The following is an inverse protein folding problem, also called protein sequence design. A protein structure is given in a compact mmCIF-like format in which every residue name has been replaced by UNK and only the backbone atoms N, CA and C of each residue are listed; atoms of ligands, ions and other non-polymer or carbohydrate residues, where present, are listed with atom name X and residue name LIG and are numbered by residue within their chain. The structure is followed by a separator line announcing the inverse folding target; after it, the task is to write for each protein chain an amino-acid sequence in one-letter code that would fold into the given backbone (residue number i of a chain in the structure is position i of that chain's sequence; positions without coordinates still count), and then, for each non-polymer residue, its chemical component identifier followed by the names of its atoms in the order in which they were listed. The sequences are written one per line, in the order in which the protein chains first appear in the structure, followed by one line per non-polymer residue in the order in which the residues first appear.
data_IF_728541946918
#
_entry.id   IF_728541946918
#
_cell.length_a   1.000
_cell.length_b   1.000
_cell.length_c   1.000
_cell.angle_alpha   90.00
_cell.angle_beta   90.00
_cell.angle_gamma   90.00
#
_symmetry.space_group_name_H-M   'P 1'
#
loop_
_entity.id
_entity.type
_entity.pdbx_description
1 polymer ?
#
# COMPACT_ATOMS: atom_id res chain seq x y z
N UNK A 1 -11.44 25.77 -43.42
CA UNK A 1 -11.65 25.96 -41.97
C UNK A 1 -12.56 25.70 -41.30
N UNK A 2 -13.66 25.47 -40.90
CA UNK A 2 -14.69 25.27 -40.45
C UNK A 2 -14.35 23.86 -40.15
N UNK A 3 -13.94 22.92 -41.27
CA UNK A 3 -13.85 21.44 -40.40
C UNK A 3 -12.58 21.74 -40.20
N UNK A 4 -11.66 21.54 -39.98
CA UNK A 4 -10.03 21.68 -39.10
C UNK A 4 -10.79 22.29 -37.71
N UNK A 5 -11.63 23.67 -38.37
CA UNK A 5 -11.91 23.73 -36.14
C UNK A 5 -12.75 23.18 -35.66
N UNK A 6 -13.69 22.28 -36.19
CA UNK A 6 -14.46 21.17 -35.59
C UNK A 6 -13.70 19.92 -35.18
N UNK A 7 -12.53 19.61 -35.71
CA UNK A 7 -11.92 18.43 -35.83
C UNK A 7 -10.81 18.65 -34.55
N UNK A 8 -10.36 20.10 -34.46
CA UNK A 8 -9.15 19.94 -33.39
C UNK A 8 -10.04 20.34 -32.35
N UNK A 9 -11.47 20.91 -32.16
CA UNK A 9 -12.37 20.84 -30.32
C UNK A 9 -12.20 19.54 -30.94
N UNK A 10 -12.89 18.73 -31.38
CA UNK A 10 -13.34 17.00 -31.00
C UNK A 10 -12.04 17.01 -30.31
N UNK A 11 -10.95 16.83 -30.85
CA UNK A 11 -9.58 16.25 -30.29
C UNK A 11 -9.43 17.36 -28.96
N UNK A 12 -9.76 18.24 -28.63
CA UNK A 12 -9.36 18.80 -27.30
C UNK A 12 -10.21 18.76 -26.46
N UNK A 13 -11.62 18.40 -26.91
CA UNK A 13 -12.50 17.58 -26.14
C UNK A 13 -12.24 16.07 -25.47
N UNK A 14 -11.71 15.51 -26.34
CA UNK A 14 -11.28 14.14 -26.10
C UNK A 14 -9.97 14.21 -25.21
N UNK A 15 -9.44 14.94 -25.54
CA UNK A 15 -7.74 15.00 -24.44
C UNK A 15 -8.32 15.55 -23.40
N UNK A 16 -9.30 16.81 -22.67
CA UNK A 16 -9.69 16.95 -21.66
C UNK A 16 -10.38 16.19 -20.62
N UNK A 17 -11.52 15.37 -21.45
CA UNK A 17 -11.93 14.39 -20.92
C UNK A 17 -11.06 12.82 -20.47
N UNK A 18 -9.91 12.86 -21.49
CA UNK A 18 -8.74 11.67 -20.71
C UNK A 18 -8.53 12.35 -19.51
N UNK A 19 -7.58 13.61 -19.45
CA UNK A 19 -7.14 14.55 -18.12
C UNK A 19 -7.85 14.13 -17.19
N UNK A 20 -9.19 14.58 -17.57
CA UNK A 20 -10.02 14.83 -15.71
C UNK A 20 -10.14 13.07 -15.39
N UNK A 21 -9.93 12.40 -16.15
CA UNK A 21 -10.14 10.96 -15.90
C UNK A 21 -8.91 10.52 -15.29
N UNK A 22 -7.89 10.96 -15.80
CA UNK A 22 -6.11 10.59 -15.63
C UNK A 22 -5.82 11.28 -13.97
N UNK A 23 -6.27 12.60 -13.82
CA UNK A 23 -5.59 13.46 -13.02
C UNK A 23 -5.92 12.82 -11.40
N UNK A 24 -7.07 12.17 -10.91
CA UNK A 24 -6.95 11.55 -9.57
C UNK A 24 -5.80 10.59 -9.42
N UNK A 25 -5.42 9.51 -10.68
CA UNK A 25 -4.30 9.26 -10.47
C UNK A 25 -2.50 9.68 -10.45
N UNK A 26 -2.92 10.83 -11.37
CA UNK A 26 -1.77 11.48 -11.10
C UNK A 26 -1.78 12.25 -9.73
N UNK A 27 -2.97 12.67 -8.84
CA UNK A 27 -2.43 13.37 -7.66
C UNK A 27 -2.23 12.06 -7.09
N UNK A 28 -2.38 10.75 -6.74
CA UNK A 28 -2.27 9.66 -5.52
C UNK A 28 -0.52 9.20 -6.17
N UNK A 29 0.00 9.29 -7.06
CA UNK A 29 0.98 8.76 -7.52
C UNK A 29 2.04 9.81 -6.74
N UNK A 30 1.53 11.33 -6.71
CA UNK A 30 2.49 12.05 -6.52
C UNK A 30 1.77 12.54 -4.90
N UNK A 31 1.49 11.04 -4.03
CA UNK A 31 1.30 11.30 -2.84
C UNK A 31 1.97 11.50 -1.44
N UNK A 32 2.31 11.75 -0.74
CA UNK A 32 3.50 11.90 -0.04
C UNK A 32 2.94 10.61 1.04
N UNK A 33 1.65 10.36 1.45
CA UNK A 33 0.66 9.26 2.10
C UNK A 33 -0.36 9.58 1.99
N UNK A 34 -1.33 8.37 1.85
CA UNK A 34 -2.55 7.67 2.12
C UNK A 34 -3.10 6.97 3.23
N UNK A 35 -4.48 7.31 3.72
CA UNK A 35 -4.93 6.31 4.87
C UNK A 35 -6.20 6.15 4.62
N UNK A 36 -6.63 4.67 4.32
CA UNK A 36 -7.65 4.52 3.80
C UNK A 36 -8.16 2.87 4.08
N UNK A 37 -9.68 2.74 3.69
CA UNK A 37 -9.56 1.13 3.61
C UNK A 37 -9.95 0.19 2.52
N UNK A 38 -10.54 -0.65 2.45
CA UNK A 38 -11.38 -1.18 1.79
C UNK A 38 -12.51 -0.80 0.93
N UNK A 39 -13.32 -0.11 1.34
CA UNK A 39 -14.12 0.66 0.93
C UNK A 39 -14.43 1.79 0.16
N UNK A 40 -12.58 2.40 0.26
CA UNK A 40 -11.83 3.51 -0.79
C UNK A 40 -11.66 2.56 -1.86
N UNK A 41 -11.88 2.32 -2.70
CA UNK A 41 -11.45 1.11 -3.70
C UNK A 41 -10.51 1.97 -4.81
N UNK A 42 -10.60 2.86 -4.80
CA UNK A 42 -9.54 3.68 -6.13
C UNK A 42 -8.54 4.31 -5.41
N UNK A 43 -8.22 3.80 -3.74
CA UNK A 43 -6.78 4.25 -3.03
C UNK A 43 -6.33 2.68 -2.72
N UNK A 44 -7.32 1.47 -2.44
CA UNK A 44 -6.87 0.34 -1.80
C UNK A 44 -6.39 -0.11 -3.57
N UNK A 45 -7.11 -0.29 -4.49
CA UNK A 45 -6.50 -1.11 -5.41
C UNK A 45 -5.24 -0.47 -6.12
N UNK A 46 -5.42 1.07 -5.76
CA UNK A 46 -3.58 1.97 -6.40
C UNK A 46 -2.60 1.37 -5.04
N UNK A 47 -2.60 1.80 -4.24
CA UNK A 47 -1.91 1.58 -3.14
C UNK A 47 -1.67 0.24 -2.32
N UNK A 48 -2.60 -0.54 -2.11
CA UNK A 48 -2.47 -1.82 -1.78
C UNK A 48 -2.19 -3.13 -2.37
N UNK A 49 -0.54 -3.41 -2.11
CA UNK A 49 0.65 -4.58 -3.00
C UNK A 49 -0.21 -6.10 -2.45
N UNK A 50 -0.52 -6.98 -3.17
CA UNK A 50 -0.77 -8.13 -3.01
C UNK A 50 -0.93 -9.18 -2.21
N UNK A 51 0.38 -9.11 -1.33
CA UNK A 51 0.93 -9.31 0.05
C UNK A 51 -0.13 -8.78 0.72
N UNK A 52 -0.77 -7.68 0.82
CA UNK A 52 -1.38 -6.86 1.81
C UNK A 52 -2.81 -7.50 1.58
N UNK A 53 -3.55 -7.32 0.32
CA UNK A 53 -4.40 -7.85 -0.23
C UNK A 53 -4.96 -9.17 0.02
N UNK A 54 -4.32 -10.17 0.21
CA UNK A 54 -4.31 -11.01 0.57
C UNK A 54 -4.23 -11.64 1.74
N UNK A 55 -3.86 -10.82 2.85
CA UNK A 55 -3.99 -10.65 4.18
C UNK A 55 -5.16 -10.87 4.90
N UNK A 56 -4.97 -12.30 5.97
CA UNK A 56 -5.95 -12.66 6.69
C UNK A 56 -6.75 -11.71 7.23
N UNK A 57 -7.72 -11.13 7.43
CA UNK A 57 -8.46 -10.58 8.40
C UNK A 57 -8.37 -11.24 9.43
N UNK A 58 -7.76 -10.56 10.35
CA UNK A 58 -7.41 -11.11 12.01
C UNK A 58 -8.92 -10.41 12.41
N UNK A 59 -9.00 -8.65 12.77
CA UNK A 59 -9.70 -8.09 13.53
C UNK A 59 -11.21 -7.56 12.39
N UNK A 60 -12.31 -7.13 12.86
CA UNK A 60 -12.93 -6.39 11.95
C UNK A 60 -13.00 -4.69 11.86
N UNK A 61 -12.41 -4.71 12.72
CA UNK A 61 -11.60 -3.08 12.72
C UNK A 61 -9.74 -2.95 12.39
N UNK A 62 -9.94 -2.84 11.08
CA UNK A 62 -8.34 -2.52 10.32
C UNK A 62 -8.97 -1.39 9.58
N UNK A 63 -7.52 -0.76 9.00
CA UNK A 63 -7.07 0.20 7.59
C UNK A 63 -5.86 -0.26 7.78
N UNK A 64 -5.68 0.90 6.10
CA UNK A 64 -4.52 0.75 5.52
C UNK A 64 -3.85 2.12 5.01
N UNK A 65 -2.60 1.81 5.60
CA UNK A 65 -1.59 3.08 5.43
C UNK A 65 -0.64 2.84 4.11
N UNK A 66 -0.44 4.53 3.66
CA UNK A 66 0.46 4.09 2.32
C UNK A 66 1.54 5.78 2.87
N UNK A 67 2.76 5.39 2.80
CA UNK A 67 4.10 6.31 2.97
C UNK A 67 4.80 6.28 2.15
N UNK A 68 5.15 7.67 0.96
CA UNK A 68 6.64 7.51 0.31
C UNK A 68 7.42 8.39 1.13
N UNK A 69 8.06 7.67 1.50
CA UNK A 69 9.59 8.89 2.08
C UNK A 69 10.48 8.82 1.79
N UNK A 70 10.62 10.67 1.41
CA UNK A 70 11.76 10.92 0.98
C UNK A 70 12.73 11.01 1.63
N UNK A 71 13.79 9.47 1.44
CA UNK A 71 14.64 8.99 2.66
C UNK A 71 15.76 7.88 1.22
N UNK A 72 16.28 7.27 2.46
CA UNK A 72 16.23 5.65 1.23
C UNK A 72 15.02 5.09 0.88
N UNK A 73 14.95 5.30 -0.63
CA UNK A 73 14.11 5.63 -1.36
C UNK A 73 13.21 4.18 -1.12
N UNK A 74 12.40 4.48 -0.24
CA UNK A 74 11.00 3.43 0.35
C UNK A 74 9.65 3.59 0.40
N UNK A 75 8.89 3.00 -0.63
CA UNK A 75 7.35 2.80 -0.70
C UNK A 75 6.93 1.80 1.21
N UNK A 76 6.50 2.15 1.81
CA UNK A 76 5.92 1.76 2.81
C UNK A 76 4.34 1.78 2.54
N UNK A 77 3.71 0.21 2.57
CA UNK A 77 2.42 -0.18 2.54
C UNK A 77 2.30 -0.90 4.31
N UNK A 78 1.37 -0.33 4.82
CA UNK A 78 0.87 -0.66 5.54
C UNK A 78 -0.95 -1.21 5.86
N UNK A 79 -1.20 -2.95 6.34
CA UNK A 79 -2.49 -3.06 7.17
C UNK A 79 -2.35 -2.76 8.39
N UNK A 80 -3.00 -1.85 9.62
CA UNK A 80 -3.46 -1.84 11.06
C UNK A 80 -4.20 -2.86 11.39
N UNK A 81 -4.65 -4.16 12.20
CA UNK A 81 -5.47 -4.32 12.97
C UNK A 81 -5.58 -3.73 14.45
N UNK A 82 -7.00 -3.17 14.55
CA UNK A 82 -6.66 -2.53 15.56
C UNK A 82 -7.18 -3.91 17.11
N UNK A 83 -7.03 -3.66 18.38
CA UNK A 83 -7.73 -3.90 19.30
C UNK A 83 -6.66 -5.69 19.28
N UNK A 84 -5.89 -5.84 18.69
CA UNK A 84 -4.93 -7.04 18.79
C UNK A 84 -3.50 -7.15 18.70
N UNK A 85 -2.84 -7.86 19.32
CA UNK A 85 -1.38 -8.38 19.16
C UNK A 85 -1.05 -9.82 18.75
N UNK A 86 -2.53 -10.40 18.42
CA UNK A 86 -1.75 -11.83 17.65
C UNK A 86 -1.13 -11.83 16.78
N UNK A 87 -0.31 -12.01 15.97
CA UNK A 87 0.20 -12.00 14.97
C UNK A 87 0.19 -13.29 14.14
N UNK A 88 -0.48 -14.60 14.87
CA UNK A 88 0.08 -15.93 14.53
C UNK A 88 -0.36 -16.13 12.93
N UNK A 89 -1.98 -15.63 12.95
CA UNK A 89 -2.37 -15.76 11.41
C UNK A 89 -1.63 -15.18 10.67
N UNK A 90 -1.02 -13.90 10.87
CA UNK A 90 -0.11 -13.48 9.68
C UNK A 90 1.09 -14.22 9.59
N UNK A 91 1.87 -14.50 10.69
CA UNK A 91 3.07 -15.47 10.88
C UNK A 91 2.87 -16.69 9.52
N UNK A 92 1.52 -17.20 9.83
CA UNK A 92 1.39 -18.67 8.91
C UNK A 92 0.88 -18.30 7.13
N UNK A 93 0.34 -17.04 7.32
CA UNK A 93 0.27 -16.49 5.77
C UNK A 93 1.64 -16.61 5.23
N UNK A 94 2.49 -15.69 5.85
CA UNK A 94 3.73 -14.78 5.21
C UNK A 94 4.54 -16.24 5.06
N UNK A 95 4.34 -17.31 6.05
CA UNK A 95 5.44 -18.47 6.04
C UNK A 95 4.42 -19.45 4.78
N UNK A 96 3.53 -19.22 4.61
CA UNK A 96 2.74 -20.08 3.42
C UNK A 96 3.16 -19.57 1.94
N UNK A 97 3.57 -18.14 1.83
CA UNK A 97 3.82 -17.96 0.84
C UNK A 97 5.36 -17.41 0.25
N UNK A 98 6.34 -18.35 1.60
CA UNK A 98 7.41 -18.56 1.17
C UNK A 98 8.14 -17.55 1.99
N UNK A 99 7.98 -16.41 2.66
CA UNK A 99 8.41 -15.85 3.81
C UNK A 99 9.38 -16.49 4.90
N UNK A 100 10.37 -15.93 5.30
CA UNK A 100 10.88 -16.35 6.35
C UNK A 100 11.33 -15.44 7.70
N UNK A 101 11.03 -15.86 8.46
CA UNK A 101 11.22 -15.28 9.78
C UNK A 101 12.78 -14.42 10.00
N UNK A 102 12.90 -13.45 10.06
CA UNK A 102 14.71 -13.01 10.42
C UNK A 102 14.63 -12.85 11.62
N UNK A 103 15.80 -13.60 12.05
CA UNK A 103 16.69 -13.33 13.52
C UNK A 103 16.90 -12.09 14.12
N UNK A 104 17.07 -10.99 12.90
CA UNK A 104 17.81 -9.90 13.69
C UNK A 104 16.50 -8.82 12.76
N UNK A 105 16.09 -7.71 13.03
CA UNK A 105 15.57 -6.80 12.43
C UNK A 105 16.05 -5.42 13.11
N UNK A 106 16.11 -3.82 12.38
CA UNK A 106 16.49 -3.28 12.18
C UNK A 106 15.85 -2.15 12.97
N UNK A 107 14.38 -2.72 13.45
CA UNK A 107 13.55 -1.72 13.68
C UNK A 107 13.21 -2.57 14.85
N UNK A 108 12.00 -2.14 15.89
CA UNK A 108 11.40 -2.78 16.87
C UNK A 108 10.13 -3.41 16.74
N UNK A 109 10.66 -4.46 15.75
CA UNK A 109 9.52 -5.46 14.75
C UNK A 109 10.57 -6.55 14.93
N UNK A 110 9.16 -7.58 14.34
CA UNK A 110 9.61 -8.94 13.19
C UNK A 110 10.11 -8.69 11.73
N UNK A 111 11.20 -8.93 11.33
CA UNK A 111 11.10 -9.12 9.86
C UNK A 111 11.08 -10.21 9.19
N UNK A 112 10.84 -10.05 8.10
CA UNK A 112 9.80 -10.92 7.42
C UNK A 112 10.77 -10.85 5.86
N UNK A 113 11.60 -11.74 5.43
CA UNK A 113 12.03 -11.22 3.68
C UNK A 113 11.89 -12.47 3.10
N UNK A 114 11.89 -12.72 1.81
CA UNK A 114 11.92 -13.86 0.80
C UNK A 114 13.12 -13.66 0.51
N UNK A 115 13.80 -14.34 -1.25
CA UNK A 115 14.81 -14.22 -1.79
C UNK A 115 15.22 -12.62 -2.14
N UNK A 116 14.11 -12.27 -2.12
CA UNK A 116 14.22 -10.59 -3.03
C UNK A 116 14.64 -10.01 -1.62
N UNK A 117 15.88 -9.33 -2.12
CA UNK A 117 16.67 -8.25 -0.91
C UNK A 117 15.95 -6.92 -0.52
N UNK A 118 14.80 -6.81 -1.82
CA UNK A 118 14.42 -5.02 -1.90
C UNK A 118 12.99 -4.84 -1.35
N UNK A 119 12.72 -6.23 -0.71
CA UNK A 119 11.13 -6.15 -0.39
C UNK A 119 11.35 -7.10 1.25
N UNK A 120 11.03 -6.00 1.96
CA UNK A 120 11.09 -6.55 3.43
C UNK A 120 9.26 -6.49 3.87
N UNK A 121 8.99 -7.48 4.95
CA UNK A 121 7.98 -7.47 5.80
C UNK A 121 8.11 -6.91 6.81
N UNK A 122 7.33 -6.57 8.00
CA UNK A 122 7.34 -6.02 9.58
C UNK A 122 6.43 -6.59 9.81
N UNK A 123 6.40 -6.67 11.10
CA UNK A 123 5.46 -7.33 11.72
C UNK A 123 5.73 -6.44 13.24
N UNK A 124 5.00 -5.48 13.83
CA UNK A 124 4.87 -5.20 14.94
C UNK A 124 3.83 -4.81 15.68
N UNK A 125 3.98 -4.59 16.94
CA UNK A 125 2.63 -4.49 18.16
C UNK A 125 2.92 -2.80 18.18
N UNK A 126 2.01 -2.04 18.16
CA UNK A 126 1.12 -0.80 18.63
C UNK A 126 1.04 -0.82 20.15
N UNK A 127 0.75 0.03 20.94
CA UNK A 127 0.50 0.15 22.39
C UNK A 127 -0.24 0.71 22.57
N UNK A 128 -0.21 1.95 21.66
CA UNK A 128 -1.40 3.15 22.01
C UNK A 128 -1.53 3.83 20.59
N UNK A 129 -2.75 3.80 20.20
CA UNK A 129 -3.61 2.43 20.51
C UNK A 129 -3.14 0.57 20.62
N UNK A 130 -3.75 -0.38 20.91
CA UNK A 130 -3.28 -1.55 20.83
C UNK A 130 -3.73 -1.89 19.59
N UNK A 131 -2.30 -2.34 18.60
CA UNK A 131 -2.87 -2.33 17.15
C UNK A 131 -1.58 -3.50 16.96
N UNK A 132 -1.63 -4.14 15.89
CA UNK A 132 -0.83 -5.09 15.24
C UNK A 132 -0.71 -4.67 13.71
N UNK A 133 0.20 -3.76 13.59
CA UNK A 133 0.49 -3.73 12.18
C UNK A 133 1.68 -4.21 11.48
N UNK A 134 1.27 -4.43 10.09
CA UNK A 134 1.96 -5.53 9.02
C UNK A 134 2.26 -4.28 7.76
N UNK A 135 3.69 -4.18 7.86
CA UNK A 135 4.18 -3.06 6.51
C UNK A 135 4.80 -3.53 5.78
N UNK A 136 4.75 -3.40 4.53
CA UNK A 136 5.78 -3.87 3.49
C UNK A 136 6.44 -2.71 2.99
N UNK A 137 8.03 -2.73 3.04
CA UNK A 137 9.11 -1.68 2.48
C UNK A 137 9.55 -1.91 1.30
N UNK A 138 9.36 -1.49 0.34
CA UNK A 138 10.56 -1.95 -0.90
C UNK A 138 11.31 -0.79 -0.93
N UNK A 139 12.79 -1.04 -0.87
CA UNK A 139 13.53 -0.71 -0.76
C UNK A 139 14.00 -0.31 -2.65
N UNK A 140 14.11 0.98 -3.17
CA UNK A 140 14.34 1.08 -4.59
C UNK A 140 15.98 1.68 -4.50
#
# INVERSE_FOLDING_TARGET
MRKSLKVFSCIAIAVAVVLIFAWPYITMEFAGSAHYTEQDKREYNFYTPDILKKMPRITPRYDFDFANITGPASHIYAVRYYDTDDSSKVDAYLNSIGYRKQDDCHIEAVCWRKTDPQEIVTVSTLNNPKALLVSVIYNF
#
